data_IF_038382853030
#
_entry.id   IF_038382853030
#
_cell.length_a   1.000
_cell.length_b   1.000
_cell.length_c   1.000
_cell.angle_alpha   90.00
_cell.angle_beta   90.00
_cell.angle_gamma   90.00
#
_symmetry.space_group_name_H-M   'P 1'
#
loop_
_entity.id
_entity.type
_entity.pdbx_description
1 polymer ?
#
# COMPACT_ATOMS: atom_id res chain seq x y z
N UNK A 1 14.06 67.91 -1.84
CA UNK A 1 13.47 67.90 -0.63
C UNK A 1 11.76 68.69 -1.50
N UNK A 2 11.21 67.16 -0.62
CA UNK A 2 10.88 66.09 -0.08
C UNK A 2 10.02 64.61 -0.70
N UNK A 3 10.47 64.03 -1.54
CA UNK A 3 10.05 63.11 -2.44
C UNK A 3 11.10 61.64 -1.48
N UNK A 4 10.72 61.32 -0.45
CA UNK A 4 11.09 60.08 0.23
C UNK A 4 10.74 59.71 1.10
N UNK A 5 9.54 59.52 1.57
CA UNK A 5 8.64 59.26 2.69
C UNK A 5 7.56 58.09 2.36
N UNK A 6 7.29 57.52 1.44
CA UNK A 6 6.04 56.69 0.99
C UNK A 6 6.43 55.19 1.03
N UNK A 7 7.54 54.73 1.16
CA UNK A 7 7.94 53.17 1.13
C UNK A 7 8.13 52.16 2.20
N UNK A 8 7.87 52.61 3.52
CA UNK A 8 7.68 51.50 4.43
C UNK A 8 6.73 51.34 5.17
N UNK A 9 5.47 51.14 5.09
CA UNK A 9 4.42 50.80 5.53
C UNK A 9 3.72 49.64 5.18
N UNK A 10 4.06 48.68 4.08
CA UNK A 10 3.84 47.37 3.44
C UNK A 10 4.04 46.07 3.99
N UNK A 11 5.05 46.35 4.50
CA UNK A 11 6.04 44.53 4.96
C UNK A 11 6.06 43.86 6.21
N UNK A 12 4.84 44.10 7.14
CA UNK A 12 4.34 43.66 8.48
C UNK A 12 3.10 42.81 8.45
N UNK A 13 2.45 42.75 7.65
CA UNK A 13 1.22 41.43 8.21
C UNK A 13 1.35 40.32 7.52
N UNK A 14 2.51 40.04 6.81
CA UNK A 14 2.74 38.80 6.04
C UNK A 14 3.22 37.29 6.31
N UNK A 15 3.83 37.31 7.64
CA UNK A 15 4.26 36.51 7.96
C UNK A 15 3.84 35.35 9.66
N UNK A 16 2.94 35.99 9.76
CA UNK A 16 2.33 34.96 11.22
C UNK A 16 1.15 34.14 10.65
N UNK A 17 0.69 34.35 9.30
CA UNK A 17 -0.39 33.03 8.35
C UNK A 17 0.40 31.42 8.28
N UNK A 18 1.44 31.96 8.31
CA UNK A 18 2.64 30.51 7.51
C UNK A 18 2.66 29.51 8.67
N UNK A 19 2.58 29.58 9.60
CA UNK A 19 2.66 28.53 10.64
C UNK A 19 1.77 28.37 11.78
N UNK A 20 0.16 28.27 11.39
CA UNK A 20 -0.95 27.85 11.74
C UNK A 20 -1.41 26.55 11.13
N UNK A 21 -0.33 25.75 10.97
CA UNK A 21 -0.57 24.21 10.43
C UNK A 21 -1.92 23.70 11.22
N UNK A 22 -2.93 23.78 10.61
CA UNK A 22 -3.89 22.73 11.31
C UNK A 22 -3.30 21.28 12.05
N UNK A 23 -3.68 21.71 13.29
CA UNK A 23 -3.40 20.07 13.75
C UNK A 23 -4.55 18.94 12.81
N UNK A 24 -3.44 18.38 12.32
CA UNK A 24 -3.57 16.89 11.60
C UNK A 24 -4.68 16.15 12.61
N UNK A 25 -5.15 16.54 12.97
CA UNK A 25 -5.64 15.00 14.13
C UNK A 25 -6.12 14.05 13.42
N UNK A 26 -6.76 14.06 12.17
CA UNK A 26 -7.13 13.33 11.30
C UNK A 26 -6.42 12.68 10.80
N UNK A 27 -5.12 13.03 9.76
CA UNK A 27 -4.17 12.15 9.45
C UNK A 27 -3.53 10.80 10.48
N UNK A 28 -2.97 10.93 11.98
CA UNK A 28 -2.53 10.12 12.81
C UNK A 28 -3.99 9.18 12.84
N UNK A 29 -5.14 9.33 12.81
CA UNK A 29 -5.71 8.34 13.10
C UNK A 29 -5.86 7.20 12.43
N UNK A 30 -6.03 7.76 11.16
CA UNK A 30 -5.92 7.14 9.23
C UNK A 30 -4.33 6.57 9.11
N UNK A 31 -3.52 6.82 9.54
CA UNK A 31 -2.26 6.46 9.65
C UNK A 31 -2.60 4.72 10.16
N UNK A 32 -2.95 5.05 11.78
CA UNK A 32 -2.97 4.18 12.64
C UNK A 32 -3.97 2.56 11.65
N UNK A 33 -4.83 3.26 11.46
CA UNK A 33 -5.81 2.70 10.64
C UNK A 33 -5.39 1.95 9.39
N UNK A 34 -4.72 2.44 8.52
CA UNK A 34 -3.94 2.05 7.80
C UNK A 34 -2.80 0.81 7.92
N UNK A 35 -1.93 1.19 9.06
CA UNK A 35 -0.81 0.06 9.74
C UNK A 35 -1.58 -0.96 10.21
N UNK A 36 -2.86 -0.94 10.96
CA UNK A 36 -3.55 -2.02 11.54
C UNK A 36 -3.88 -3.27 10.17
N UNK A 37 -4.56 -2.63 9.19
CA UNK A 37 -5.01 -2.99 8.23
C UNK A 37 -3.76 -3.97 7.32
N UNK A 38 -2.52 -3.48 7.35
CA UNK A 38 -1.34 -3.69 6.63
C UNK A 38 -1.09 -4.79 7.38
N UNK A 39 -1.08 -4.82 8.90
CA UNK A 39 -0.31 -5.96 9.29
C UNK A 39 -1.62 -7.29 9.52
N UNK A 40 -3.22 -7.16 9.67
CA UNK A 40 -3.91 -7.69 9.00
C UNK A 40 -3.84 -8.25 7.64
N UNK A 41 -3.52 -7.96 6.60
CA UNK A 41 -3.32 -8.24 5.19
C UNK A 41 -2.14 -8.93 5.01
N UNK A 42 -1.13 -9.66 6.04
CA UNK A 42 0.08 -10.41 5.86
C UNK A 42 -0.92 -11.96 6.09
N UNK A 43 -1.08 -12.50 5.16
CA UNK A 43 -1.34 -13.81 4.57
C UNK A 43 -1.02 -15.03 5.38
N UNK A 44 0.23 -14.78 5.52
CA UNK A 44 1.38 -15.79 6.86
C UNK A 44 2.00 -15.02 7.87
N UNK A 45 1.26 -14.81 9.29
CA UNK A 45 2.11 -13.82 10.08
C UNK A 45 3.18 -14.78 10.54
N UNK A 46 2.93 -16.08 10.66
CA UNK A 46 4.14 -17.21 11.24
C UNK A 46 5.19 -16.54 10.34
N UNK A 47 5.57 -16.83 9.17
CA UNK A 47 6.98 -16.86 8.02
C UNK A 47 7.04 -15.67 7.90
N UNK A 48 5.90 -14.49 8.17
CA UNK A 48 7.05 -12.76 7.92
C UNK A 48 7.56 -12.80 9.65
N UNK A 49 6.81 -13.32 10.39
CA UNK A 49 7.64 -12.86 12.24
C UNK A 49 8.68 -13.72 12.13
N UNK A 50 8.75 -15.31 11.49
CA UNK A 50 10.26 -16.16 11.29
C UNK A 50 11.48 -15.36 10.42
N UNK A 51 10.88 -14.92 9.25
CA UNK A 51 11.85 -15.12 7.84
C UNK A 51 12.10 -13.52 7.91
N UNK A 52 11.52 -12.57 8.66
CA UNK A 52 11.91 -11.10 8.26
C UNK A 52 12.18 -10.09 9.54
N UNK A 53 11.05 -10.26 10.12
CA UNK A 53 11.22 -9.72 11.56
C UNK A 53 12.34 -10.56 12.70
N UNK A 54 12.50 -11.84 13.22
CA UNK A 54 13.48 -12.23 13.98
C UNK A 54 14.27 -12.08 13.16
N UNK A 55 15.14 -12.12 12.40
CA UNK A 55 16.85 -11.57 11.71
C UNK A 55 17.13 -10.40 11.96
N UNK A 56 15.83 -9.60 11.49
CA UNK A 56 16.01 -7.76 11.40
C UNK A 56 16.04 -7.39 13.04
N UNK A 57 15.25 -8.48 14.32
CA UNK A 57 15.14 -8.06 15.47
C UNK A 57 17.10 -8.76 15.77
N UNK A 58 17.56 -9.94 15.52
CA UNK A 58 18.48 -10.23 15.81
C UNK A 58 19.82 -9.36 15.47
N UNK A 59 19.76 -8.73 14.10
CA UNK A 59 20.90 -7.96 13.64
C UNK A 59 20.71 -6.72 14.97
N UNK A 60 19.13 -6.29 15.28
CA UNK A 60 19.12 -5.02 15.64
C UNK A 60 19.77 -5.26 17.35
N UNK A 61 19.64 -6.19 17.64
CA UNK A 61 19.96 -6.77 19.37
C UNK A 61 21.84 -6.72 18.92
N UNK A 62 21.75 -7.87 18.21
CA UNK A 62 23.50 -7.87 17.93
C UNK A 62 24.37 -6.08 18.00
N UNK A 63 24.00 -5.32 16.96
CA UNK A 63 24.31 -4.14 17.16
C UNK A 63 24.44 -3.35 18.13
N UNK A 64 23.35 -3.17 19.22
CA UNK A 64 23.09 -2.61 20.37
C UNK A 64 24.12 -3.53 21.45
N UNK A 65 24.64 -4.44 21.56
CA UNK A 65 25.22 -5.48 22.41
C UNK A 65 26.73 -5.68 21.84
N UNK A 66 27.56 -4.91 20.42
CA UNK A 66 28.51 -5.21 19.71
C UNK A 66 29.50 -4.36 21.03
N UNK A 67 29.11 -2.55 21.52
CA UNK A 67 30.06 -2.11 22.56
C UNK A 67 30.34 -2.63 23.56
N UNK A 68 29.31 -3.37 24.25
CA UNK A 68 29.56 -4.68 25.50
C UNK A 68 30.81 -5.75 25.49
N UNK A 69 30.36 -6.24 24.08
CA UNK A 69 30.80 -7.65 23.62
C UNK A 69 32.72 -6.96 23.59
N UNK A 70 32.85 -5.91 22.64
CA UNK A 70 33.98 -5.45 22.03
C UNK A 70 34.71 -5.12 23.53
N UNK A 71 33.90 -4.73 24.44
CA UNK A 71 35.14 -3.94 26.02
C UNK A 71 35.52 -4.91 26.25
N UNK A 72 34.64 -6.32 26.26
CA UNK A 72 35.08 -7.87 27.09
C UNK A 72 36.12 -8.48 26.44
N UNK A 73 36.65 -7.64 25.74
CA UNK A 73 38.01 -8.94 24.37
C UNK A 73 38.82 -8.00 23.69
N UNK A 74 38.62 -6.34 24.25
CA UNK A 74 40.18 -5.55 23.33
C UNK A 74 40.42 -4.51 25.00
N UNK A 75 41.42 -5.11 25.43
CA UNK A 75 42.18 -4.28 26.66
C UNK A 75 42.53 -2.70 26.49
N UNK A 76 42.21 -2.20 25.32
CA UNK A 76 42.35 -0.48 25.04
C UNK A 76 40.49 0.11 25.44
N UNK A 77 40.89 1.37 25.87
CA UNK A 77 39.82 2.19 26.18
C UNK A 77 38.97 2.60 24.74
N UNK A 78 38.29 2.15 24.30
CA UNK A 78 37.54 2.62 23.12
C UNK A 78 36.31 3.87 23.36
N UNK A 79 36.76 4.83 23.13
CA UNK A 79 35.37 5.29 23.56
C UNK A 79 34.78 5.88 22.45
N UNK A 80 33.37 4.54 22.42
CA UNK A 80 32.33 4.73 21.65
C UNK A 80 31.17 5.95 21.92
N UNK A 81 30.93 6.61 21.17
CA UNK A 81 29.84 6.93 21.57
C UNK A 81 28.44 6.22 21.93
N UNK A 82 27.73 6.02 23.03
CA UNK A 82 26.83 5.24 23.12
C UNK A 82 25.74 5.26 21.92
N UNK A 83 25.25 6.66 21.51
CA UNK A 83 24.18 7.07 21.30
C UNK A 83 24.63 6.23 19.64
N UNK A 84 25.49 5.89 18.88
CA UNK A 84 25.33 5.57 17.49
C UNK A 84 25.10 4.11 17.79
N UNK A 85 25.39 3.48 18.71
CA UNK A 85 24.76 1.70 18.66
C UNK A 85 23.37 1.58 19.03
N UNK A 86 22.69 2.28 20.20
CA UNK A 86 21.83 2.92 20.17
C UNK A 86 21.12 3.08 18.84
N UNK A 87 21.20 4.16 18.21
CA UNK A 87 20.43 4.32 16.74
C UNK A 87 20.82 2.86 15.68
N UNK A 88 22.18 2.48 15.67
CA UNK A 88 22.37 1.51 14.93
C UNK A 88 21.57 0.45 14.72
N UNK A 89 21.42 0.01 16.45
CA UNK A 89 20.09 -0.94 16.46
C UNK A 89 18.72 -0.87 16.48
N UNK A 90 18.60 0.54 16.64
CA UNK A 90 16.90 0.84 16.47
C UNK A 90 16.63 0.77 14.83
N UNK A 91 17.10 1.27 14.05
CA UNK A 91 16.99 1.55 12.55
C UNK A 91 16.41 0.12 11.97
N UNK A 92 17.24 -1.30 12.63
CA UNK A 92 16.64 -2.56 11.55
C UNK A 92 15.59 -2.96 12.50
N UNK A 93 15.14 -2.88 13.22
CA UNK A 93 14.13 -2.75 13.82
C UNK A 93 12.92 -2.04 13.47
N UNK A 94 12.98 -1.27 13.37
CA UNK A 94 11.87 -0.16 12.77
C UNK A 94 11.53 -0.77 11.47
N UNK A 95 12.83 -0.42 10.46
CA UNK A 95 12.23 -1.49 9.09
C UNK A 95 11.93 -2.69 8.84
N UNK A 96 12.08 -3.59 10.01
CA UNK A 96 11.12 -4.74 10.11
C UNK A 96 9.53 -4.19 10.50
N UNK A 97 9.67 -3.42 11.22
CA UNK A 97 7.81 -3.07 11.88
C UNK A 97 7.36 -2.20 11.31
N UNK A 98 7.75 -1.33 10.02
CA UNK A 98 7.17 -1.22 8.91
C UNK A 98 7.66 -1.52 7.45
N UNK A 99 8.25 -2.36 7.17
CA UNK A 99 8.39 -3.43 6.12
C UNK A 99 6.39 -3.68 5.97
N UNK A 100 5.67 -4.43 6.66
CA UNK A 100 4.75 -4.76 5.78
C UNK A 100 3.90 -3.28 5.51
N UNK A 101 3.67 -2.47 6.00
CA UNK A 101 3.22 -1.37 5.59
C UNK A 101 3.16 -0.73 3.99
N UNK A 102 4.98 -0.54 4.01
CA UNK A 102 5.96 -0.42 2.86
C UNK A 102 5.37 -1.31 1.52
N UNK A 103 5.55 -2.79 2.18
CA UNK A 103 4.59 -3.84 0.89
C UNK A 103 3.41 -3.44 0.60
N UNK A 104 2.34 -3.47 1.96
CA UNK A 104 1.07 -3.12 1.40
C UNK A 104 0.86 -1.84 0.53
N UNK A 105 1.45 -0.73 0.83
CA UNK A 105 1.20 0.66 0.52
C UNK A 105 2.15 0.37 -1.41
N UNK A 106 2.46 -0.41 -1.21
CA UNK A 106 3.49 -0.71 -2.93
C UNK A 106 3.04 -1.42 -3.85
N UNK A 107 1.91 -2.78 -2.82
CA UNK A 107 1.20 -3.50 -3.78
C UNK A 107 -0.21 -2.49 -4.04
N UNK A 108 -0.90 -1.93 -3.35
CA UNK A 108 -1.48 -0.79 -3.40
C UNK A 108 -1.74 0.07 -4.78
N UNK A 109 0.29 0.68 -4.70
CA UNK A 109 0.56 1.73 -5.78
C UNK A 109 0.56 0.67 -7.57
N UNK A 110 1.07 -0.16 -7.19
CA UNK A 110 1.18 -1.70 -8.14
C UNK A 110 -0.19 -1.53 -8.72
N UNK A 111 -1.34 -1.94 -7.96
CA UNK A 111 -2.19 -2.41 -9.07
C UNK A 111 -3.18 -0.87 -9.13
N UNK A 112 -2.86 0.49 -8.34
CA UNK A 112 -3.61 1.49 -9.25
C UNK A 112 -2.97 1.91 -10.44
N UNK A 113 -1.47 1.89 -10.61
CA UNK A 113 -0.77 2.14 -11.80
C UNK A 113 -1.27 1.49 -13.01
N UNK A 114 -1.54 0.37 -13.43
CA UNK A 114 -1.67 -0.27 -14.27
C UNK A 114 -3.67 -0.59 -14.53
N UNK A 115 -4.35 -0.57 -13.38
CA UNK A 115 -5.99 -0.23 -13.49
C UNK A 115 -6.23 0.21 -14.81
N UNK A 116 -5.87 1.19 -15.28
CA UNK A 116 -6.22 2.17 -16.71
C UNK A 116 -5.90 0.74 -17.90
N UNK A 117 -4.98 0.50 -17.78
CA UNK A 117 -4.43 -0.47 -18.74
C UNK A 117 -5.19 -1.53 -19.14
N UNK A 118 -5.97 -2.59 -17.88
CA UNK A 118 -6.86 -3.51 -17.56
C UNK A 118 -7.81 -2.96 -17.70
N UNK A 119 -8.44 -2.26 -17.77
CA UNK A 119 -9.34 -1.64 -18.50
C UNK A 119 -10.41 -1.51 -19.49
N UNK A 120 -8.85 -1.18 -20.56
CA UNK A 120 -8.39 -0.80 -21.82
C UNK A 120 -8.73 -2.13 -21.97
N UNK A 121 -7.99 -3.28 -22.15
CA UNK A 121 -7.82 -4.19 -22.61
C UNK A 121 -9.02 -5.26 -22.22
N UNK A 122 -9.40 -4.95 -20.75
CA UNK A 122 -11.12 -5.66 -20.52
C UNK A 122 -11.88 -4.94 -21.53
N UNK A 123 -11.91 -3.92 -22.13
CA UNK A 123 -13.01 -3.44 -23.24
C UNK A 123 -12.94 -3.78 -24.33
N UNK A 124 -12.06 -4.39 -24.74
CA UNK A 124 -11.32 -4.99 -26.21
C UNK A 124 -12.23 -6.20 -25.96
N UNK A 125 -11.38 -6.85 -24.75
CA UNK A 125 -12.10 -8.69 -24.49
C UNK A 125 -13.69 -8.42 -24.49
N UNK A 126 -14.36 -7.48 -24.14
CA UNK A 126 -15.93 -7.40 -23.87
C UNK A 126 -16.91 -7.29 -25.34
N UNK A 127 -15.89 -6.67 -26.20
CA UNK A 127 -16.08 -6.35 -27.24
C UNK A 127 -16.56 -8.24 -28.45
N UNK A 128 -15.23 -8.79 -28.38
CA UNK A 128 -15.14 -10.13 -28.31
C UNK A 128 -16.32 -11.26 -27.74
N UNK A 129 -16.72 -11.81 -28.19
CA UNK A 129 -17.99 -12.95 -28.28
C UNK A 129 -17.56 -13.88 -26.72
N UNK A 130 -17.05 -13.40 -26.09
CA UNK A 130 -16.34 -13.96 -24.68
C UNK A 130 -17.36 -13.65 -23.60
N UNK A 131 -17.19 -14.85 -22.83
CA UNK A 131 -18.34 -15.00 -21.39
C UNK A 131 -17.66 -14.49 -20.61
N UNK A 132 -17.43 -13.18 -19.49
CA UNK A 132 -17.37 -12.25 -18.37
C UNK A 132 -16.36 -13.36 -17.82
N UNK A 133 -16.63 -14.94 -17.68
CA UNK A 133 -15.95 -15.39 -16.62
C UNK A 133 -14.11 -16.09 -17.64
N UNK A 134 -14.47 -16.13 -19.12
CA UNK A 134 -12.66 -16.56 -19.87
C UNK A 134 -11.94 -15.38 -19.42
N UNK A 135 -13.03 -13.92 -20.25
CA UNK A 135 -12.20 -12.59 -19.77
C UNK A 135 -11.35 -12.48 -18.62
N UNK A 136 -11.62 -12.72 -17.39
CA UNK A 136 -11.74 -12.57 -16.11
C UNK A 136 -10.34 -13.81 -15.94
N UNK A 137 -10.84 -14.64 -16.51
CA UNK A 137 -9.55 -16.18 -16.81
C UNK A 137 -8.45 -15.81 -17.27
N UNK A 138 -8.54 -15.18 -18.43
CA UNK A 138 -7.33 -14.35 -19.17
C UNK A 138 -6.29 -13.32 -18.62
N UNK A 139 -7.05 -12.52 -18.32
CA UNK A 139 -6.44 -11.22 -17.24
C UNK A 139 -6.11 -11.86 -15.60
N UNK A 140 -6.44 -12.63 -15.65
CA UNK A 140 -6.06 -13.54 -14.17
C UNK A 140 -5.15 -13.50 -14.54
N UNK A 141 -3.99 -13.73 -13.32
CA UNK A 141 -2.34 -14.39 -13.20
C UNK A 141 -1.50 -14.05 -14.33
N UNK A 142 -1.84 -12.72 -15.21
CA UNK A 142 -0.99 -12.10 -15.94
C UNK A 142 0.62 -11.71 -15.54
N UNK A 143 1.60 -11.69 -15.73
CA UNK A 143 2.77 -10.74 -15.30
C UNK A 143 2.51 -9.37 -15.68
N UNK A 144 2.05 -8.46 -16.95
CA UNK A 144 1.25 -7.65 -17.25
C UNK A 144 1.23 -6.59 -16.30
N UNK A 145 0.02 -7.52 -15.51
CA UNK A 145 -1.03 -6.62 -14.62
C UNK A 145 -0.12 -6.68 -12.89
N UNK A 146 0.65 -7.27 -12.85
CA UNK A 146 1.06 -7.57 -11.34
C UNK A 146 0.37 -7.63 -10.57
N UNK A 147 0.31 -7.18 -9.01
CA UNK A 147 -0.39 -6.98 -8.06
C UNK A 147 -1.84 -7.18 -8.63
N UNK A 148 -2.23 -6.61 -9.68
CA UNK A 148 -3.55 -6.38 -9.73
C UNK A 148 -4.24 -7.87 -10.91
N UNK A 149 -3.38 -8.38 -11.57
CA UNK A 149 -3.33 -9.74 -11.96
C UNK A 149 -3.49 -10.54 -11.13
N UNK A 150 -3.18 -10.83 -9.95
CA UNK A 150 -3.19 -11.34 -8.91
C UNK A 150 -4.41 -11.38 -8.35
N UNK A 151 -4.79 -10.28 -7.68
CA UNK A 151 -6.15 -10.04 -7.69
C UNK A 151 -7.37 -10.63 -8.60
N UNK A 152 -7.26 -10.39 -9.75
CA UNK A 152 -8.32 -10.98 -10.34
C UNK A 152 -8.20 -12.21 -10.67
N UNK A 153 -6.65 -12.62 -10.47
CA UNK A 153 -6.49 -14.41 -10.56
C UNK A 153 -7.67 -15.00 -8.94
N UNK A 154 -7.57 -14.33 -8.13
CA UNK A 154 -8.33 -14.88 -6.64
C UNK A 154 -9.71 -14.75 -7.16
N UNK A 155 -10.63 -13.42 -7.72
CA UNK A 155 -11.90 -13.88 -8.29
C UNK A 155 -11.87 -15.51 -9.20
N UNK A 156 -11.42 -15.11 -10.26
CA UNK A 156 -11.10 -16.43 -11.45
C UNK A 156 -11.14 -17.51 -10.90
N UNK A 157 -10.40 -17.41 -9.98
CA UNK A 157 -10.46 -18.80 -9.16
C UNK A 157 -11.58 -19.25 -8.00
N UNK A 158 -11.88 -18.51 -7.51
CA UNK A 158 -13.10 -18.29 -6.44
C UNK A 158 -14.75 -19.23 -7.92
N UNK A 159 -14.76 -18.25 -9.24
CA UNK A 159 -15.19 -18.44 -10.13
C UNK A 159 -15.06 -19.82 -10.98
N UNK A 160 -14.10 -20.56 -11.14
CA UNK A 160 -13.39 -21.30 -11.59
C UNK A 160 -13.44 -22.45 -11.12
N UNK A 161 -13.08 -22.97 -10.34
CA UNK A 161 -12.62 -23.70 -9.14
C UNK A 161 -14.07 -23.86 -8.10
N UNK A 162 -14.25 -22.91 -6.96
CA UNK A 162 -15.12 -22.65 -5.99
C UNK A 162 -16.45 -22.19 -6.58
N UNK A 163 -16.76 -22.36 -7.91
CA UNK A 163 -18.23 -22.35 -8.84
C UNK A 163 -18.77 -20.80 -8.25
N UNK A 164 -18.14 -20.21 -7.29
CA UNK A 164 -19.11 -18.91 -7.39
C UNK A 164 -19.24 -17.94 -8.21
N UNK A 165 -20.33 -17.87 -8.07
CA UNK A 165 -20.66 -16.21 -9.01
C UNK A 165 -19.86 -15.24 -9.33
N UNK A 166 -19.59 -14.69 -10.51
CA UNK A 166 -18.40 -13.61 -10.51
C UNK A 166 -18.91 -12.74 -9.70
N UNK A 167 -20.35 -11.97 -9.61
CA UNK A 167 -20.37 -10.88 -9.05
C UNK A 167 -19.84 -11.28 -7.51
N UNK A 168 -20.56 -12.38 -6.74
CA UNK A 168 -20.28 -12.63 -5.22
C UNK A 168 -18.22 -12.78 -5.46
N UNK A 169 -17.80 -13.38 -5.87
CA UNK A 169 -16.39 -13.48 -6.30
C UNK A 169 -15.63 -11.67 -6.50
N UNK A 170 -16.44 -10.82 -7.09
CA UNK A 170 -15.98 -9.75 -7.40
C UNK A 170 -16.00 -8.67 -5.86
N UNK A 171 -17.01 -9.18 -5.43
CA UNK A 171 -17.17 -8.49 -3.89
C UNK A 171 -16.61 -8.88 -2.61
N UNK A 172 -16.12 -10.35 -2.89
CA UNK A 172 -15.46 -10.71 -1.54
C UNK A 172 -13.89 -10.24 -2.02
N UNK A 173 -13.46 -10.16 -3.36
CA UNK A 173 -11.85 -9.83 -3.62
C UNK A 173 -11.96 -8.09 -3.50
N UNK A 174 -12.65 -7.16 -3.86
CA UNK A 174 -12.99 -5.64 -3.41
C UNK A 174 -13.24 -5.48 -1.88
N UNK A 175 -13.80 -6.49 -1.00
CA UNK A 175 -13.19 -6.34 0.47
C UNK A 175 -11.82 -6.28 1.20
N UNK A 176 -10.84 -7.10 -0.18
CA UNK A 176 -9.87 -7.34 0.54
C UNK A 176 -8.33 -6.99 -0.26
N UNK A 177 -9.07 -6.51 -1.12
CA UNK A 177 -8.15 -5.65 -1.90
C UNK A 177 -7.25 -4.37 -1.31
N UNK A 178 -5.63 -3.88 -1.52
CA UNK A 178 -5.14 -2.50 -0.89
C UNK A 178 -5.67 -1.41 -1.69
N UNK A 179 -6.10 -1.45 -2.77
CA UNK A 179 -6.18 -0.45 -3.46
C UNK A 179 -7.97 -0.06 -3.41
N UNK A 180 -8.05 1.10 -3.20
CA UNK A 180 -9.26 1.62 -3.38
C UNK A 180 -9.90 2.15 -4.73
N UNK A 181 -9.32 2.27 -5.45
CA UNK A 181 -9.98 2.12 -7.35
C UNK A 181 -9.77 0.85 -7.40
N UNK A 182 -9.29 -0.18 -7.47
CA UNK A 182 -9.79 -1.83 -7.66
C UNK A 182 -11.04 -1.98 -6.87
N UNK A 183 -11.35 -1.71 -5.49
CA UNK A 183 -12.28 -2.18 -4.85
C UNK A 183 -13.28 -1.66 -5.21
N UNK A 184 -13.88 0.01 -5.66
CA UNK A 184 -14.56 0.80 -6.41
C UNK A 184 -15.09 0.29 -7.47
N UNK A 185 -14.23 -0.02 -8.38
CA UNK A 185 -14.75 -0.79 -9.73
C UNK A 185 -15.17 -2.07 -9.35
N UNK A 186 -14.41 -3.07 -8.98
CA UNK A 186 -14.99 -4.40 -8.39
C UNK A 186 -16.40 -4.63 -8.09
N UNK A 187 -16.42 -3.18 -7.05
CA UNK A 187 -18.13 -3.39 -6.15
C UNK A 187 -19.30 -3.04 -7.15
N UNK A 188 -18.95 -2.26 -7.99
CA UNK A 188 -19.51 -1.52 -8.99
C UNK A 188 -20.04 -2.47 -9.75
N UNK A 189 -19.16 -3.35 -10.29
CA UNK A 189 -19.26 -4.50 -11.05
C UNK A 189 -19.66 -5.56 -10.98
N UNK A 190 -19.41 -5.99 -9.52
CA UNK A 190 -20.66 -6.30 -8.65
C UNK A 190 -22.14 -6.51 -9.07
N UNK A 191 -22.28 -5.53 -8.47
CA UNK A 191 -23.67 -4.36 -8.20
C UNK A 191 -23.95 -4.14 -9.58
N UNK A 192 -23.76 -4.22 -10.72
CA UNK A 192 -24.27 -4.01 -12.12
C UNK A 192 -24.69 -5.43 -12.25
N UNK A 193 -23.43 -6.47 -12.16
CA UNK A 193 -23.76 -8.07 -12.62
C UNK A 193 -25.50 -8.63 -11.59
N UNK A 194 -25.30 -8.14 -10.55
CA UNK A 194 -26.38 -8.10 -9.52
C UNK A 194 -27.96 -8.27 -9.81
N UNK A 195 -27.82 -6.85 -10.68
CA UNK A 195 -29.13 -6.09 -11.37
C UNK A 195 -29.35 -6.51 -12.70
N UNK A 196 -28.74 -7.84 -13.34
CA UNK A 196 -28.53 -8.29 -14.51
C UNK A 196 -28.22 -7.48 -15.82
N UNK A 197 -27.13 -6.48 -14.97
CA UNK A 197 -26.59 -5.62 -16.53
C UNK A 197 -25.73 -6.44 -16.69
N UNK A 198 -25.41 -6.29 -18.27
CA UNK A 198 -24.72 -6.97 -19.48
C UNK A 198 -23.30 -6.69 -19.02
N UNK A 199 -22.40 -7.57 -18.72
CA UNK A 199 -21.11 -7.36 -18.27
C UNK A 199 -20.11 -6.45 -19.47
N UNK A 200 -20.66 -6.12 -20.69
CA UNK A 200 -20.43 -5.55 -21.93
C UNK A 200 -21.05 -4.12 -21.40
N UNK A 201 -22.35 -4.04 -21.20
CA UNK A 201 -22.48 -2.68 -20.82
C UNK A 201 -22.10 -1.85 -19.73
N UNK A 202 -21.82 -2.56 -18.51
CA UNK A 202 -20.76 -2.06 -17.52
C UNK A 202 -19.43 -1.75 -18.07
N UNK A 203 -18.75 -2.49 -18.72
CA UNK A 203 -17.52 -2.00 -19.18
C UNK A 203 -17.23 -0.82 -20.18
N UNK A 204 -18.24 -0.76 -20.56
CA UNK A 204 -18.88 0.28 -21.98
C UNK A 204 -18.57 1.96 -21.60
N UNK A 205 -19.25 1.61 -19.93
CA UNK A 205 -19.51 2.83 -19.29
C UNK A 205 -17.75 2.87 -18.30
N UNK A 206 -17.38 2.48 -17.78
CA UNK A 206 -16.14 2.91 -17.18
C UNK A 206 -14.91 3.24 -17.75
N UNK A 207 -14.54 4.71 -17.08
CA UNK A 207 -13.74 5.22 -17.92
C UNK A 207 -12.21 4.62 -16.68
#
# INVERSE_FOLDING_TARGET
>A
MAEEKKKDKGKKKGFKGLFKGEKDETGKSDFVKELKVAYRSIDDKGKYIKTILLPLVFLGVLVFLMPFILEQFVPVPLNFNPATFIIGGVVPILLGVFYPYISWKNRENDINSRMHFMITHLRVLAISDLSLKDIINMLGGKKVYGSLGEELKRASVLSTQWKVPLARAFRFVSERTPSKMLRDFLDRFSQSLISGVGHREFIEQEQ
#
